data_IF_918299132407
#
_entry.id   IF_918299132407
#
_cell.length_a   1.000
_cell.length_b   1.000
_cell.length_c   1.000
_cell.angle_alpha   90.00
_cell.angle_beta   90.00
_cell.angle_gamma   90.00
#
_symmetry.space_group_name_H-M   'P 1'
#
loop_
_entity.id
_entity.type
_entity.pdbx_description
1 polymer ?
#
# COMPACT_ATOMS: atom_id res chain seq x y z
N UNK A 1 14.65 -13.83 -13.32
CA UNK A 1 14.73 -12.10 -13.67
C UNK A 1 13.12 -11.26 -13.61
N UNK A 2 12.14 -12.16 -14.03
CA UNK A 2 10.99 -11.54 -13.94
C UNK A 2 9.61 -11.95 -12.29
N UNK A 3 10.06 -12.52 -11.97
CA UNK A 3 9.34 -13.21 -10.69
C UNK A 3 10.09 -11.97 -9.53
N UNK A 4 11.08 -12.09 -9.51
CA UNK A 4 12.22 -10.95 -8.51
C UNK A 4 11.67 -9.41 -8.69
N UNK A 5 11.27 -8.98 -10.46
CA UNK A 5 10.37 -7.68 -10.46
C UNK A 5 9.60 -7.49 -9.60
N UNK A 6 8.61 -8.66 -9.78
CA UNK A 6 7.27 -8.72 -9.03
C UNK A 6 7.45 -8.52 -7.51
N UNK A 7 8.60 -9.37 -6.97
CA UNK A 7 8.32 -9.09 -5.52
C UNK A 7 8.77 -8.07 -4.79
N UNK A 8 10.07 -7.25 -5.94
CA UNK A 8 10.19 -5.87 -5.60
C UNK A 8 9.11 -5.20 -5.70
N UNK A 9 8.46 -5.15 -7.41
CA UNK A 9 7.01 -4.07 -6.95
C UNK A 9 6.15 -4.03 -5.94
N UNK A 10 5.78 -5.22 -5.63
CA UNK A 10 5.17 -6.02 -4.20
C UNK A 10 5.57 -4.85 -2.99
N UNK A 11 7.04 -4.83 -3.24
CA UNK A 11 7.41 -4.42 -1.64
C UNK A 11 7.70 -2.89 -1.84
N UNK A 12 7.63 -2.49 -2.60
CA UNK A 12 7.73 -1.15 -3.02
C UNK A 12 6.08 -0.30 -3.32
N UNK A 13 5.24 -1.12 -3.35
CA UNK A 13 3.86 -0.88 -3.52
C UNK A 13 3.20 -1.16 -1.76
N UNK A 14 3.85 -1.97 -1.06
CA UNK A 14 3.71 -1.89 0.56
C UNK A 14 4.05 -0.51 0.95
N UNK A 15 5.45 -0.21 0.54
CA UNK A 15 6.06 0.83 1.21
C UNK A 15 5.48 2.22 0.66
N UNK A 16 4.94 2.77 -0.53
CA UNK A 16 4.91 3.36 -0.82
C UNK A 16 3.00 4.02 0.18
N UNK A 17 2.31 2.98 -0.40
CA UNK A 17 0.96 2.46 0.42
C UNK A 17 1.01 3.33 1.73
N UNK A 18 1.89 2.60 2.49
CA UNK A 18 2.26 2.71 3.95
C UNK A 18 2.73 3.71 4.23
N UNK A 19 3.60 4.65 3.52
CA UNK A 19 4.04 6.19 3.63
C UNK A 19 2.65 7.26 3.30
N UNK A 20 1.65 6.81 2.34
CA UNK A 20 0.40 7.48 2.16
C UNK A 20 -0.34 7.21 3.20
N UNK A 21 -0.77 5.99 3.78
CA UNK A 21 -1.65 6.30 5.49
C UNK A 21 -0.99 7.18 6.48
N UNK A 22 0.50 7.10 6.25
CA UNK A 22 0.74 8.26 7.44
C UNK A 22 1.10 9.83 6.91
N UNK A 23 0.79 9.78 5.82
CA UNK A 23 0.50 11.36 5.29
C UNK A 23 -1.02 11.88 5.35
N UNK A 24 -1.90 10.71 4.93
CA UNK A 24 -3.12 11.11 5.09
C UNK A 24 -3.73 11.14 6.63
N UNK A 25 -3.30 10.20 7.69
CA UNK A 25 -3.53 10.47 8.96
C UNK A 25 -3.24 11.77 9.37
N UNK A 26 -1.60 12.04 9.57
CA UNK A 26 -1.50 13.42 10.13
C UNK A 26 -2.12 14.65 9.31
N UNK A 27 -2.61 14.60 8.17
CA UNK A 27 -3.50 15.91 7.32
C UNK A 27 -4.63 15.64 7.94
N UNK A 28 -5.40 14.50 8.27
CA UNK A 28 -6.79 14.42 9.07
C UNK A 28 -6.51 14.67 10.16
N UNK A 29 -5.34 14.39 10.97
CA UNK A 29 -5.79 15.46 12.96
C UNK A 29 -4.82 16.40 12.54
N UNK A 30 -4.15 17.00 11.57
CA UNK A 30 -4.76 18.74 11.33
C UNK A 30 -5.85 19.16 11.09
N UNK A 31 -6.28 18.78 9.94
CA UNK A 31 -8.11 19.17 9.89
C UNK A 31 -9.00 18.61 10.78
N UNK A 32 -8.50 18.19 11.77
CA UNK A 32 -9.65 18.06 13.19
C UNK A 32 -9.05 19.01 14.23
N UNK A 33 -7.88 19.43 14.28
CA UNK A 33 -7.46 20.41 15.57
C UNK A 33 -7.70 22.14 14.60
N UNK A 34 -7.95 21.87 13.41
CA UNK A 34 -8.17 23.41 12.87
C UNK A 34 -9.60 23.94 12.97
N UNK A 35 -10.47 23.05 13.54
CA UNK A 35 -12.25 23.35 14.47
C UNK A 35 -12.92 23.93 12.73
N UNK A 36 -12.43 23.15 11.83
CA UNK A 36 -13.86 23.19 10.90
C UNK A 36 -13.23 23.71 9.72
N UNK A 37 -11.80 24.73 10.15
CA UNK A 37 -11.14 25.64 8.90
C UNK A 37 -10.04 24.75 8.09
N UNK A 38 -10.12 23.76 7.84
CA UNK A 38 -9.24 23.24 7.12
C UNK A 38 -8.97 23.70 5.56
N UNK A 39 -7.73 23.59 5.34
CA UNK A 39 -7.57 24.36 3.92
C UNK A 39 -7.70 23.26 2.91
N UNK A 40 -8.26 22.27 2.81
CA UNK A 40 -8.28 21.27 2.25
C UNK A 40 -9.44 20.18 2.77
N UNK A 41 -11.30 19.93 1.98
CA UNK A 41 -11.75 19.16 2.14
C UNK A 41 -11.52 17.84 2.88
N UNK A 42 -11.92 17.23 3.78
CA UNK A 42 -11.40 16.02 4.57
C UNK A 42 -12.05 14.68 3.77
N UNK A 43 -13.01 14.82 3.33
CA UNK A 43 -13.42 13.82 2.06
C UNK A 43 -12.23 13.29 1.04
N UNK A 44 -11.17 14.28 0.99
CA UNK A 44 -10.47 13.59 -0.06
C UNK A 44 -9.02 13.09 0.66
N UNK A 45 -8.54 13.36 1.64
CA UNK A 45 -7.33 12.16 2.18
C UNK A 45 -8.44 11.22 2.90
N UNK A 46 -9.40 11.18 3.18
CA UNK A 46 -10.38 9.72 3.68
C UNK A 46 -10.21 9.07 2.51
N UNK A 47 -10.71 9.46 0.91
CA UNK A 47 -10.73 8.42 -0.24
C UNK A 47 -9.18 8.53 -0.42
N UNK A 48 -8.12 9.25 -0.37
CA UNK A 48 -7.31 8.79 -0.47
C UNK A 48 -6.38 7.62 0.56
N UNK A 49 -6.94 7.84 1.59
CA UNK A 49 -6.57 7.13 2.55
C UNK A 49 -7.35 5.10 2.22
N UNK A 50 -8.31 5.28 1.76
CA UNK A 50 -8.84 3.92 1.41
C UNK A 50 -7.73 3.52 0.39
N UNK A 51 -7.68 4.82 -0.88
CA UNK A 51 -6.66 4.04 -1.67
C UNK A 51 -5.46 3.50 -1.48
N UNK A 52 -4.49 3.88 -0.50
CA UNK A 52 -3.57 3.89 0.20
C UNK A 52 -3.74 2.33 0.71
N UNK A 53 -4.51 2.01 1.20
CA UNK A 53 -5.02 0.30 2.10
C UNK A 53 -5.18 -0.61 0.87
N UNK A 54 -5.92 -0.06 0.00
CA UNK A 54 -6.24 -1.22 -1.20
C UNK A 54 -4.67 -1.27 -2.30
N UNK A 55 -3.48 -0.46 -2.43
CA UNK A 55 -2.44 -0.31 -2.72
C UNK A 55 -1.33 -1.56 -1.74
N UNK A 56 -1.31 -1.43 -0.69
CA UNK A 56 -0.70 -2.26 0.59
C UNK A 56 -1.78 -3.70 0.01
N UNK A 57 -2.35 -3.67 0.51
CA UNK A 57 -3.08 -4.99 -0.02
C UNK A 57 -3.23 -5.57 -1.17
N UNK A 58 -3.07 -5.44 -2.51
CA UNK A 58 -2.61 -5.31 -3.82
C UNK A 58 -1.25 -5.85 -4.09
N UNK A 59 -0.73 -4.82 -3.73
CA UNK A 59 0.96 -5.20 -2.96
C UNK A 59 1.33 -6.43 -2.30
N UNK A 60 1.04 -6.61 -1.43
CA UNK A 60 1.02 -7.99 -0.37
C UNK A 60 0.35 -9.52 -1.26
N UNK A 61 -0.86 -8.92 -2.07
CA UNK A 61 -1.31 -9.90 -2.90
C UNK A 61 -0.24 -10.56 -3.84
N UNK A 62 0.94 -9.49 -4.72
CA UNK A 62 1.66 -9.72 -5.70
C UNK A 62 2.93 -10.65 -5.24
N UNK A 63 2.98 -10.26 -3.74
CA UNK A 63 4.44 -10.56 -2.96
C UNK A 63 3.76 -12.18 -2.66
N UNK A 64 2.61 -12.57 -2.28
CA UNK A 64 2.28 -13.80 -1.69
C UNK A 64 2.12 -14.70 -2.92
N UNK A 65 1.74 -14.33 -4.29
CA UNK A 65 1.76 -14.82 -5.34
C UNK A 65 3.11 -15.33 -6.33
N UNK A 66 3.71 -14.12 -5.90
CA UNK A 66 5.90 -14.40 -6.20
C UNK A 66 6.42 -15.69 -5.26
N UNK A 67 5.81 -15.59 -4.15
CA UNK A 67 6.35 -16.48 -3.14
C UNK A 67 5.72 -17.84 -3.59
N UNK A 68 4.43 -17.91 -3.66
CA UNK A 68 4.02 -19.39 -4.21
C UNK A 68 4.37 -19.88 -5.10
N UNK A 69 4.67 -18.82 -6.02
CA UNK A 69 5.34 -19.48 -7.36
C UNK A 69 6.50 -19.96 -7.27
N UNK A 70 7.55 -19.31 -6.16
CA UNK A 70 8.76 -19.92 -6.10
C UNK A 70 8.35 -21.10 -5.25
N UNK A 71 7.92 -21.37 -4.53
CA UNK A 71 7.03 -22.63 -3.88
C UNK A 71 6.88 -24.06 -4.83
N UNK A 72 6.03 -23.41 -5.38
CA UNK A 72 5.34 -24.37 -7.03
C UNK A 72 6.96 -24.64 -7.84
N UNK A 73 7.95 -24.20 -8.16
CA UNK A 73 8.79 -24.25 -8.92
C UNK A 73 9.76 -25.25 -8.26
N UNK A 74 9.90 -24.85 -7.12
CA UNK A 74 11.16 -25.72 -5.91
C UNK A 74 10.60 -26.96 -6.09
N UNK A 75 9.15 -27.46 -5.26
CA UNK A 75 8.00 -28.13 -5.18
C UNK A 75 8.65 -29.42 -6.63
N UNK A 76 8.93 -28.76 -7.92
CA UNK A 76 8.72 -29.60 -9.17
C UNK A 76 10.03 -29.95 -9.30
N UNK A 77 11.04 -29.24 -9.10
CA UNK A 77 12.54 -29.54 -9.00
C UNK A 77 12.71 -30.62 -8.08
N UNK A 78 12.46 -30.66 -6.88
CA UNK A 78 13.25 -31.37 -6.00
C UNK A 78 12.49 -33.06 -6.08
#
# INVERSE_FOLDING_TARGET
MLLSGASQAGMRGIQNGMEGLRANASELASARQMDGSAARDISKPLVEQTQNVQQVEASAKVLSASDEMIGRLIHEIA
#
